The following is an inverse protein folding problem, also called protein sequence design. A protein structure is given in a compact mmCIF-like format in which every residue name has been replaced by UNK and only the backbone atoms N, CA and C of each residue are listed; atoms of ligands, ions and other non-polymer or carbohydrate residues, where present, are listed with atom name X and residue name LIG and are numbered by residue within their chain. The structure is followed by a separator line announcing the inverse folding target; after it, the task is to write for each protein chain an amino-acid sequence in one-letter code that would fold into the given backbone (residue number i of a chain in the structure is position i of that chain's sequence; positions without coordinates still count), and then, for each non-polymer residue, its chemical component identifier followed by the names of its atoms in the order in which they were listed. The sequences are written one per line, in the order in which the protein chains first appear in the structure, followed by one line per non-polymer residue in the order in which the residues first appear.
data_IF_474772941970
#
_entry.id   IF_474772941970
#
_cell.length_a   1.000
_cell.length_b   1.000
_cell.length_c   1.000
_cell.angle_alpha   90.00
_cell.angle_beta   90.00
_cell.angle_gamma   90.00
#
_symmetry.space_group_name_H-M   'P 1'
#
loop_
_entity.id
_entity.type
_entity.pdbx_description
1 polymer ?
#
# COMPACT_ATOMS: atom_id res chain seq x y z
N UNK A 1 -49.29 2.30 -29.08
CA UNK A 1 -48.30 1.42 -30.16
C UNK A 1 -46.71 1.29 -28.99
N UNK A 2 -46.91 0.34 -28.40
CA UNK A 2 -45.77 -0.07 -27.57
C UNK A 2 -44.48 -0.97 -28.32
N UNK A 3 -43.68 -0.10 -28.36
CA UNK A 3 -42.28 -0.19 -28.57
C UNK A 3 -41.36 -1.45 -27.80
N UNK A 4 -40.99 -2.44 -28.51
CA UNK A 4 -39.95 -3.70 -27.49
C UNK A 4 -38.63 -3.69 -28.21
N UNK A 5 -38.15 -3.81 -27.24
CA UNK A 5 -36.47 -3.41 -27.69
C UNK A 5 -35.83 -4.68 -28.49
N UNK A 6 -35.40 -4.05 -29.29
CA UNK A 6 -35.03 -5.40 -30.29
C UNK A 6 -34.08 -6.35 -29.96
N UNK A 7 -33.16 -5.71 -29.46
CA UNK A 7 -31.97 -6.60 -28.61
C UNK A 7 -31.63 -5.96 -27.18
N UNK A 8 -31.45 -6.72 -26.16
CA UNK A 8 -30.39 -5.89 -24.72
C UNK A 8 -29.38 -6.60 -24.48
N UNK A 9 -28.28 -5.64 -24.95
CA UNK A 9 -26.87 -5.65 -24.71
C UNK A 9 -26.77 -5.68 -22.71
N UNK A 10 -25.95 -6.50 -22.33
CA UNK A 10 -25.13 -6.64 -20.87
C UNK A 10 -23.78 -6.05 -21.42
N UNK A 11 -23.04 -5.06 -20.70
CA UNK A 11 -21.94 -4.52 -20.74
C UNK A 11 -21.22 -4.55 -19.43
N UNK A 12 -20.38 -5.42 -18.93
CA UNK A 12 -19.61 -5.20 -17.87
C UNK A 12 -18.19 -5.16 -17.56
N UNK A 13 -17.58 -4.11 -16.78
CA UNK A 13 -16.33 -4.19 -16.86
C UNK A 13 -15.37 -5.38 -15.36
N UNK A 14 -14.78 -6.06 -16.14
CA UNK A 14 -14.45 -7.20 -15.27
C UNK A 14 -13.01 -6.55 -14.13
N UNK A 15 -12.89 -5.76 -14.10
CA UNK A 15 -12.42 -5.04 -12.88
C UNK A 15 -12.71 -3.29 -13.02
N UNK A 16 -12.87 -2.55 -11.37
CA UNK A 16 -12.76 -1.36 -11.56
C UNK A 16 -12.07 -1.19 -10.10
N UNK A 17 -10.78 -0.41 -10.73
CA UNK A 17 -10.37 0.33 -9.20
C UNK A 17 -10.38 1.47 -9.05
N UNK A 18 -9.72 2.07 -7.49
CA UNK A 18 -10.06 2.82 -6.96
C UNK A 18 -8.50 3.35 -6.23
N UNK A 19 -7.94 4.23 -6.80
CA UNK A 19 -6.18 4.15 -5.92
C UNK A 19 -6.21 5.61 -4.68
N UNK A 20 -6.28 5.41 -3.34
CA UNK A 20 -6.30 6.07 -2.23
C UNK A 20 -5.05 6.39 -1.39
N UNK A 21 -4.78 7.39 -1.68
CA UNK A 21 -3.53 7.90 -0.82
C UNK A 21 -3.24 8.15 0.10
N UNK A 22 -2.68 7.09 0.89
CA UNK A 22 -2.89 6.83 2.63
C UNK A 22 -2.26 8.11 3.60
N UNK A 23 -1.64 8.91 2.90
CA UNK A 23 -0.91 10.01 3.47
C UNK A 23 -2.00 10.87 3.25
N UNK A 24 -3.20 11.10 2.76
CA UNK A 24 -4.14 12.21 2.72
C UNK A 24 -5.54 11.69 2.85
N UNK A 25 -5.58 10.68 2.62
CA UNK A 25 -7.41 10.19 2.73
C UNK A 25 -8.01 10.62 1.48
N UNK A 26 -7.41 10.64 0.50
CA UNK A 26 -7.71 11.02 -0.81
C UNK A 26 -7.72 10.27 -2.15
N UNK A 27 -8.73 10.37 -2.76
CA UNK A 27 -8.43 9.41 -4.21
C UNK A 27 -7.39 9.88 -5.31
N UNK A 28 -6.63 9.51 -5.71
CA UNK A 28 -5.62 9.58 -6.47
C UNK A 28 -6.03 9.08 -7.80
N UNK A 29 -6.31 10.61 -8.79
CA UNK A 29 -6.61 10.52 -10.00
C UNK A 29 -6.04 10.90 -10.83
N UNK A 30 -4.93 10.99 -10.82
CA UNK A 30 -4.13 10.98 -12.12
C UNK A 30 -2.21 10.66 -11.67
N UNK A 31 -1.68 10.60 -13.11
CA UNK A 31 -0.35 9.96 -12.78
C UNK A 31 0.04 8.88 -12.71
N UNK A 32 -1.17 7.68 -12.30
CA UNK A 32 -1.02 6.54 -12.46
C UNK A 32 -0.97 5.80 -13.79
N UNK A 33 -0.18 4.80 -13.79
CA UNK A 33 -0.44 3.67 -14.93
C UNK A 33 -0.76 2.17 -14.12
N UNK A 34 -2.30 1.99 -14.76
CA UNK A 34 -2.24 0.66 -14.03
C UNK A 34 -2.69 -0.07 -15.09
N UNK A 35 -2.01 -1.80 -14.68
CA UNK A 35 -2.01 -2.73 -15.93
C UNK A 35 -2.84 -4.08 -15.45
N UNK A 36 -2.91 -4.64 -15.98
CA UNK A 36 -3.42 -6.11 -15.37
C UNK A 36 -2.81 -7.23 -16.32
N UNK A 37 -2.65 -8.71 -16.13
CA UNK A 37 -2.26 -9.96 -17.22
C UNK A 37 -2.51 -11.14 -16.47
N UNK A 38 -2.88 -12.14 -17.59
CA UNK A 38 -2.97 -13.16 -16.21
C UNK A 38 -1.91 -13.80 -15.79
N UNK A 39 -1.88 -14.09 -14.51
CA UNK A 39 -0.76 -15.37 -13.97
C UNK A 39 0.58 -15.51 -14.71
N UNK A 40 -0.05 -16.49 -15.70
CA UNK A 40 0.74 -17.29 -16.79
C UNK A 40 1.10 -16.86 -18.09
N UNK A 41 0.50 -15.36 -18.25
CA UNK A 41 0.22 -14.89 -19.52
C UNK A 41 1.00 -13.03 -19.28
N UNK A 42 2.01 -12.91 -18.79
CA UNK A 42 2.32 -11.68 -18.73
C UNK A 42 2.52 -10.95 -20.00
N UNK A 43 2.47 -11.55 -21.26
CA UNK A 43 2.90 -10.84 -22.84
C UNK A 43 1.18 -10.75 -23.11
N UNK A 44 0.31 -10.72 -22.44
CA UNK A 44 -1.43 -10.25 -22.68
C UNK A 44 -1.66 -9.25 -21.69
N UNK A 45 -0.62 -8.06 -21.37
CA UNK A 45 -1.18 -6.95 -20.76
C UNK A 45 -2.18 -6.41 -21.21
N UNK A 46 -2.94 -5.38 -20.36
CA UNK A 46 -3.79 -4.90 -20.74
C UNK A 46 -3.87 -3.59 -19.66
N UNK A 47 -3.71 -2.08 -20.16
CA UNK A 47 -3.71 -1.14 -19.10
C UNK A 47 -5.12 -0.55 -18.89
N UNK A 48 -5.68 0.05 -18.16
CA UNK A 48 -6.58 0.16 -17.32
C UNK A 48 -6.99 1.51 -18.23
N UNK A 49 -8.01 1.89 -18.66
CA UNK A 49 -8.26 2.98 -18.73
C UNK A 49 -9.56 4.23 -17.60
N UNK A 50 -8.70 4.87 -17.54
CA UNK A 50 -9.24 6.30 -16.66
C UNK A 50 -10.40 6.81 -17.16
N UNK A 51 -11.21 7.28 -16.16
CA UNK A 51 -12.45 8.15 -16.04
C UNK A 51 -12.21 9.86 -15.77
N UNK A 52 -12.68 9.84 -16.40
CA UNK A 52 -11.94 11.29 -16.27
C UNK A 52 -12.65 12.59 -15.38
N UNK A 53 -13.85 11.74 -15.23
CA UNK A 53 -14.90 12.38 -13.83
C UNK A 53 -15.07 12.23 -12.77
N UNK A 54 -14.76 10.40 -12.83
CA UNK A 54 -14.54 9.74 -11.14
C UNK A 54 -13.16 9.39 -10.92
N UNK A 55 -12.23 8.88 -11.86
CA UNK A 55 -11.17 8.91 -11.69
C UNK A 55 -10.88 7.33 -11.08
N UNK A 56 -11.64 6.43 -11.72
CA UNK A 56 -11.35 5.16 -11.43
C UNK A 56 -10.95 4.57 -12.87
N UNK A 57 -10.05 3.66 -12.72
CA UNK A 57 -9.28 2.35 -13.75
C UNK A 57 -10.56 1.22 -13.87
N UNK A 58 -10.70 1.52 -15.04
CA UNK A 58 -11.64 0.48 -15.45
C UNK A 58 -10.93 -0.20 -16.42
N UNK A 59 -11.17 -1.61 -16.37
CA UNK A 59 -10.56 -2.62 -17.50
C UNK A 59 -11.16 -3.17 -18.50
N UNK A 60 -11.52 -3.72 -20.02
CA UNK A 60 -12.20 -4.05 -20.79
C UNK A 60 -11.09 -4.80 -21.48
N UNK A 61 -11.67 -5.78 -22.03
CA UNK A 61 -10.73 -6.67 -22.84
C UNK A 61 -9.98 -7.97 -21.85
N UNK A 62 -9.88 -7.91 -21.31
CA UNK A 62 -9.49 -9.08 -20.05
C UNK A 62 -9.49 -10.24 -20.92
N UNK A 63 -8.05 -10.95 -21.16
CA UNK A 63 -7.79 -12.44 -21.57
C UNK A 63 -8.91 -13.01 -20.93
N UNK A 64 -9.60 -14.30 -21.69
CA UNK A 64 -10.62 -15.02 -20.96
C UNK A 64 -11.62 -14.76 -19.92
N UNK A 65 -11.97 -12.95 -19.83
CA UNK A 65 -13.40 -12.49 -19.33
C UNK A 65 -14.12 -12.21 -20.48
N UNK A 66 -14.44 -12.56 -21.32
CA UNK A 66 -15.18 -11.83 -22.58
C UNK A 66 -16.62 -12.45 -22.56
N UNK A 67 -17.00 -13.67 -21.75
CA UNK A 67 -17.90 -14.39 -21.60
C UNK A 67 -18.70 -13.39 -20.31
N UNK A 68 -18.09 -12.90 -19.24
CA UNK A 68 -18.59 -12.06 -18.45
C UNK A 68 -18.31 -10.39 -18.69
N UNK A 69 -17.78 -9.94 -19.30
CA UNK A 69 -18.19 -8.68 -19.64
C UNK A 69 -19.25 -8.64 -20.56
N UNK A 70 -19.77 -9.44 -21.71
CA UNK A 70 -21.03 -9.53 -22.07
C UNK A 70 -22.49 -10.00 -21.46
N UNK A 71 -22.37 -10.24 -19.93
CA UNK A 71 -23.45 -11.16 -19.41
C UNK A 71 -23.62 -12.44 -19.39
N UNK A 72 -23.06 -13.06 -20.02
CA UNK A 72 -22.88 -14.85 -20.24
C UNK A 72 -22.50 -15.58 -19.34
N UNK A 73 -21.92 -15.17 -18.69
CA UNK A 73 -21.38 -15.75 -17.29
C UNK A 73 -21.18 -15.14 -16.47
N UNK A 74 -21.56 -15.81 -15.30
CA UNK A 74 -21.28 -15.02 -13.85
C UNK A 74 -20.12 -14.72 -14.13
N UNK A 75 -19.38 -14.05 -12.32
CA UNK A 75 -18.14 -13.88 -11.90
C UNK A 75 -17.57 -14.87 -11.24
N UNK A 76 -18.45 -15.89 -10.82
CA UNK A 76 -18.37 -17.42 -9.87
C UNK A 76 -17.72 -18.30 -10.52
N UNK A 77 -17.47 -18.14 -12.03
CA UNK A 77 -17.21 -19.10 -12.99
C UNK A 77 -15.83 -19.04 -12.76
N UNK A 78 -15.07 -17.86 -12.60
CA UNK A 78 -13.82 -17.85 -11.95
C UNK A 78 -13.11 -17.64 -10.79
N UNK A 79 -13.73 -17.37 -10.14
CA UNK A 79 -13.84 -16.76 -8.28
C UNK A 79 -14.56 -17.33 -7.45
N UNK A 80 -15.08 -18.27 -6.58
CA UNK A 80 -15.85 -18.24 -5.40
C UNK A 80 -16.06 -16.83 -5.04
N UNK A 81 -16.71 -16.51 -4.55
CA UNK A 81 -17.32 -15.40 -4.24
C UNK A 81 -16.84 -15.24 -2.49
N UNK A 82 -16.02 -14.48 -2.47
CA UNK A 82 -15.64 -14.12 -0.72
C UNK A 82 -16.21 -13.77 0.01
N UNK A 83 -17.61 -13.57 0.01
CA UNK A 83 -18.42 -12.86 0.60
C UNK A 83 -18.81 -11.22 0.55
N UNK A 84 -19.49 -10.59 1.31
CA UNK A 84 -19.68 -9.29 1.12
C UNK A 84 -18.76 -8.55 2.29
N UNK A 85 -17.43 -8.72 2.65
CA UNK A 85 -16.53 -8.08 3.27
C UNK A 85 -16.71 -6.38 3.06
N UNK A 86 -17.17 -5.49 3.75
CA UNK A 86 -17.74 -4.63 3.63
C UNK A 86 -16.78 -3.55 3.59
N UNK A 87 -16.47 -2.59 3.01
CA UNK A 87 -15.54 -1.85 2.67
C UNK A 87 -14.81 -1.03 3.42
N UNK A 88 -13.77 -0.91 4.25
CA UNK A 88 -13.50 0.02 5.06
C UNK A 88 -13.35 0.93 4.96
N UNK A 89 -13.81 2.44 5.37
CA UNK A 89 -13.34 3.61 5.35
C UNK A 89 -11.81 4.41 5.61
N UNK A 90 -12.05 5.25 4.48
CA UNK A 90 -10.36 5.54 4.12
C UNK A 90 -9.41 5.76 5.37
N UNK A 91 -10.11 6.44 6.09
CA UNK A 91 -9.33 7.11 8.21
C UNK A 91 -9.32 5.48 8.21
N UNK A 92 -10.05 4.46 8.22
CA UNK A 92 -9.43 2.64 8.78
C UNK A 92 -8.27 2.77 8.08
N UNK A 93 -7.97 2.75 7.22
CA UNK A 93 -6.95 2.42 6.15
C UNK A 93 -5.53 2.73 7.05
N UNK A 94 -4.95 3.95 7.58
CA UNK A 94 -4.34 4.38 8.18
C UNK A 94 -3.67 3.50 9.08
N UNK A 95 -4.55 2.45 10.10
CA UNK A 95 -4.05 1.40 10.72
C UNK A 95 -3.47 0.04 10.17
N UNK A 96 -2.70 -0.55 10.48
CA UNK A 96 -2.40 -1.84 9.55
C UNK A 96 -3.37 -3.30 9.47
N UNK A 97 -4.43 -3.43 10.91
CA UNK A 97 -4.96 -4.29 10.58
C UNK A 97 -6.44 -4.29 9.42
N UNK A 98 -7.03 -2.74 9.30
CA UNK A 98 -7.69 -2.79 8.46
C UNK A 98 -7.25 -2.78 7.00
N UNK A 99 -6.18 -2.38 7.16
CA UNK A 99 -5.31 -2.81 6.01
C UNK A 99 -4.90 -4.19 5.39
N UNK A 100 -4.47 -4.57 6.00
CA UNK A 100 -4.60 -6.44 5.90
C UNK A 100 -5.71 -6.30 5.56
N UNK A 101 -6.81 -6.24 5.76
CA UNK A 101 -8.50 -7.34 5.88
C UNK A 101 -8.95 -5.90 4.55
N UNK A 102 -8.69 -4.98 4.25
CA UNK A 102 -8.73 -4.92 2.74
C UNK A 102 -7.96 -5.57 1.90
N UNK A 103 -6.32 -5.56 1.73
CA UNK A 103 -6.01 -6.49 0.98
C UNK A 103 -5.97 -7.66 1.00
N UNK A 104 -6.48 -8.27 2.18
CA UNK A 104 -7.08 -9.88 1.82
C UNK A 104 -8.06 -10.19 1.71
N UNK A 105 -9.41 -8.91 1.36
CA UNK A 105 -10.67 -8.93 0.93
C UNK A 105 -10.48 -8.88 -0.55
N UNK A 106 -9.45 -7.80 -0.96
CA UNK A 106 -8.92 -8.01 -2.58
C UNK A 106 -7.97 -9.05 -3.09
N UNK A 107 -6.93 -9.76 -2.61
CA UNK A 107 -6.40 -10.80 -3.07
C UNK A 107 -6.25 -12.21 -2.41
N UNK A 108 -6.77 -13.05 -3.74
CA UNK A 108 -6.71 -14.43 -2.72
C UNK A 108 -5.34 -14.90 -3.82
N UNK A 109 -4.60 -15.33 -3.29
CA UNK A 109 -3.43 -15.97 -3.92
C UNK A 109 -3.79 -17.45 -4.61
N UNK A 110 -4.35 -18.90 -3.58
CA UNK A 110 -4.90 -19.73 -4.15
C UNK A 110 -5.71 -19.61 -5.32
N UNK A 111 -6.76 -18.69 -5.71
CA UNK A 111 -7.40 -18.58 -6.93
C UNK A 111 -7.11 -17.24 -7.35
N UNK A 112 -6.12 -16.66 -7.70
CA UNK A 112 -5.45 -15.81 -8.29
C UNK A 112 -5.59 -16.15 -9.74
N UNK A 113 -6.09 -15.52 -10.10
CA UNK A 113 -5.76 -15.55 -12.22
C UNK A 113 -5.01 -14.70 -12.89
N UNK A 114 -5.26 -13.24 -12.00
CA UNK A 114 -4.22 -12.32 -12.77
C UNK A 114 -3.76 -11.28 -12.03
N UNK A 115 -2.18 -11.18 -12.18
CA UNK A 115 -1.81 -9.60 -11.51
C UNK A 115 -2.11 -8.18 -11.93
N UNK A 116 -2.44 -7.65 -10.87
CA UNK A 116 -2.15 -5.71 -11.38
C UNK A 116 -1.22 -5.28 -10.25
N UNK A 117 -0.61 -4.66 -11.64
CA UNK A 117 0.35 -3.84 -11.45
C UNK A 117 0.01 -2.30 -11.46
N UNK A 118 0.32 -1.24 -10.33
CA UNK A 118 -0.05 -0.18 -10.34
C UNK A 118 1.58 0.69 -10.31
N UNK A 119 1.69 1.78 -10.66
CA UNK A 119 3.06 2.73 -10.59
C UNK A 119 2.27 4.45 -11.14
N UNK A 120 3.00 4.87 -10.54
CA UNK A 120 3.60 6.54 -11.00
C UNK A 120 4.19 6.88 -11.33
N UNK A 121 3.70 7.33 -12.32
CA UNK A 121 4.38 8.00 -13.58
C UNK A 121 5.29 9.31 -13.00
N UNK A 122 4.12 10.37 -11.87
CA UNK A 122 4.97 11.26 -10.91
C UNK A 122 5.93 11.36 -10.17
N UNK A 123 5.99 9.64 -9.84
CA UNK A 123 7.06 9.45 -9.20
C UNK A 123 6.99 10.16 -6.94
N UNK A 124 4.95 10.28 -7.03
CA UNK A 124 4.50 10.28 -5.57
C UNK A 124 4.21 9.00 -5.01
N UNK A 125 4.24 7.85 -5.65
CA UNK A 125 3.59 6.99 -5.00
C UNK A 125 5.01 5.88 -5.27
N UNK A 126 4.67 4.83 -4.11
CA UNK A 126 5.55 3.57 -4.30
C UNK A 126 4.75 2.39 -5.72
N UNK A 127 5.58 1.90 -6.80
CA UNK A 127 4.98 0.91 -7.42
C UNK A 127 4.35 -0.53 -6.38
N UNK A 128 3.52 -1.24 -7.34
CA UNK A 128 2.55 -2.23 -6.29
C UNK A 128 2.23 -3.36 -7.49
N UNK A 129 2.54 -4.46 -7.08
CA UNK A 129 1.82 -5.25 -7.63
C UNK A 129 0.76 -6.32 -6.74
N UNK A 130 -0.37 -6.84 -7.02
CA UNK A 130 -1.32 -7.54 -6.57
C UNK A 130 -1.90 -8.66 -7.40
N UNK A 131 -2.07 -9.76 -6.59
CA UNK A 131 -2.08 -10.68 -7.78
C UNK A 131 -3.92 -11.07 -6.87
N UNK A 132 -5.05 -10.97 -7.84
CA UNK A 132 -6.34 -10.65 -7.74
C UNK A 132 -7.09 -12.04 -8.52
N UNK A 133 -8.22 -12.52 -8.49
CA UNK A 133 -9.05 -13.16 -8.66
C UNK A 133 -10.19 -12.60 -9.12
N UNK A 134 -10.33 -12.30 -10.91
CA UNK A 134 -10.59 -11.54 -11.67
C UNK A 134 -11.94 -12.56 -12.22
N UNK A 135 -12.95 -11.86 -12.24
CA UNK A 135 -13.55 -10.56 -12.66
C UNK A 135 -14.03 -10.68 -10.99
N UNK A 136 -14.32 -8.65 -10.78
CA UNK A 136 -14.90 -8.03 -9.68
C UNK A 136 -15.91 -7.41 -9.93
N UNK A 137 -17.44 -7.40 -9.31
CA UNK A 137 -18.34 -6.75 -8.94
C UNK A 137 -18.42 -5.51 -8.54
N UNK A 138 -17.54 -5.49 -7.65
CA UNK A 138 -17.24 -4.20 -6.53
C UNK A 138 -16.05 -3.33 -7.09
N UNK A 139 -16.35 -2.25 -7.05
CA UNK A 139 -15.38 -1.11 -6.95
C UNK A 139 -13.78 -1.79 -5.88
N UNK A 140 -12.87 -2.19 -6.30
CA UNK A 140 -11.80 -2.68 -5.72
C UNK A 140 -11.13 -0.82 -5.16
N UNK A 141 -10.59 -0.78 -4.00
CA UNK A 141 -10.43 0.15 -3.19
C UNK A 141 -8.61 -0.41 -3.32
N UNK A 142 -7.41 0.17 -3.33
CA UNK A 142 -6.34 0.34 -3.76
C UNK A 142 -5.14 1.09 -3.01
N UNK A 143 -4.68 1.16 -1.83
CA UNK A 143 -4.22 2.06 -0.91
C UNK A 143 -2.20 2.23 -1.36
N UNK A 144 -1.90 3.39 -1.38
CA UNK A 144 -1.22 3.66 -1.84
C UNK A 144 -0.10 4.24 -0.89
N UNK A 145 0.83 3.83 -0.75
CA UNK A 145 1.97 4.35 0.14
C UNK A 145 2.87 5.21 -0.92
N UNK A 146 3.21 5.83 0.01
CA UNK A 146 3.98 7.40 -0.61
C UNK A 146 5.54 7.07 -0.90
N UNK A 147 6.43 7.54 -1.86
CA UNK A 147 7.27 7.44 -1.90
C UNK A 147 8.26 7.71 -1.04
N UNK A 148 9.60 7.93 -1.15
CA UNK A 148 10.39 8.29 -0.07
C UNK A 148 10.77 9.83 -0.36
N UNK A 149 10.56 10.25 -1.70
CA UNK A 149 11.32 11.17 -2.15
C UNK A 149 10.03 12.51 -2.04
N UNK A 150 8.95 11.78 -1.73
CA UNK A 150 7.51 12.52 -2.02
C UNK A 150 7.18 13.90 -0.60
N UNK A 151 7.23 15.50 -1.39
CA UNK A 151 6.77 16.34 -0.39
C UNK A 151 5.97 15.85 0.62
N UNK A 152 5.90 16.60 2.20
CA UNK A 152 5.12 16.29 3.05
C UNK A 152 3.38 16.91 2.35
N UNK A 153 2.47 16.23 2.55
CA UNK A 153 1.56 16.89 2.43
C UNK A 153 1.12 17.84 3.52
N UNK A 154 0.72 19.33 3.08
CA UNK A 154 0.16 19.84 4.21
C UNK A 154 0.03 19.80 5.11
N UNK A 155 0.36 20.30 6.37
CA UNK A 155 -0.37 20.04 7.70
C UNK A 155 0.41 18.83 8.21
N UNK A 156 0.79 17.98 7.66
CA UNK A 156 2.08 16.58 8.46
C UNK A 156 2.83 16.98 8.23
N UNK A 157 3.79 15.96 9.72
CA UNK A 157 4.68 15.20 9.59
C UNK A 157 4.92 14.42 8.91
N UNK A 158 6.37 13.87 9.09
CA UNK A 158 7.14 13.19 7.81
C UNK A 158 8.28 12.64 9.04
N UNK A 159 7.85 11.07 9.05
CA UNK A 159 9.18 10.57 9.40
C UNK A 159 9.42 9.62 8.23
N UNK A 160 11.10 10.08 8.05
CA UNK A 160 12.08 9.52 6.82
C UNK A 160 13.09 8.52 7.49
N UNK A 161 13.42 7.58 6.69
CA UNK A 161 14.66 7.01 7.29
C UNK A 161 15.14 5.76 6.00
N UNK A 162 16.15 4.64 6.16
CA UNK A 162 16.43 4.19 5.59
C UNK A 162 16.54 2.54 6.56
N UNK A 163 16.02 1.53 6.04
CA UNK A 163 16.03 0.44 7.08
C UNK A 163 17.17 -0.55 6.26
N UNK A 164 17.79 -0.82 6.78
CA UNK A 164 19.21 -2.02 6.73
C UNK A 164 19.10 -3.06 7.44
N UNK A 165 19.26 -3.80 7.01
CA UNK A 165 19.51 -5.66 7.89
C UNK A 165 20.87 -6.11 7.41
N UNK A 166 21.50 -5.73 8.25
CA UNK A 166 23.46 -6.21 8.75
C UNK A 166 23.63 -7.46 8.15
N UNK A 167 22.69 -8.72 8.92
CA UNK A 167 22.63 -9.92 8.17
C UNK A 167 22.88 -9.93 7.01
N UNK A 168 21.42 -9.72 6.00
CA UNK A 168 21.84 -9.62 4.92
C UNK A 168 22.86 -8.87 4.01
N UNK A 169 23.26 -8.15 5.06
CA UNK A 169 24.07 -7.09 4.31
C UNK A 169 23.65 -5.74 3.36
N UNK A 170 22.12 -5.85 3.35
CA UNK A 170 21.61 -4.86 2.53
C UNK A 170 20.30 -3.78 2.92
N UNK A 171 19.50 -3.42 2.53
CA UNK A 171 18.37 -2.70 2.34
C UNK A 171 17.47 -3.21 2.78
N UNK A 172 16.66 -3.68 3.81
CA UNK A 172 15.43 -4.25 4.05
C UNK A 172 14.40 -3.62 3.21
N UNK A 173 14.26 -4.32 2.10
CA UNK A 173 13.35 -3.73 0.59
C UNK A 173 11.95 -4.17 1.20
N UNK A 174 10.86 -3.86 1.02
CA UNK A 174 9.45 -3.25 1.01
C UNK A 174 9.18 -3.67 2.61
N UNK A 175 9.84 -3.30 3.51
CA UNK A 175 9.57 -3.75 5.05
C UNK A 175 8.62 -2.54 5.28
N UNK A 176 7.52 -2.81 6.30
CA UNK A 176 6.37 -1.88 6.60
C UNK A 176 6.74 -1.55 7.87
N UNK A 177 6.58 -0.05 7.59
CA UNK A 177 7.21 0.89 8.78
C UNK A 177 5.86 1.44 9.54
N UNK A 178 5.57 1.28 10.89
CA UNK A 178 4.33 2.08 11.78
C UNK A 178 4.75 3.09 12.37
N UNK A 179 4.24 4.09 12.32
CA UNK A 179 4.56 5.06 13.66
C UNK A 179 3.00 5.73 13.95
N UNK A 180 2.99 5.53 15.61
CA UNK A 180 2.17 5.72 16.05
C UNK A 180 2.40 7.18 17.32
N UNK A 181 1.97 8.32 17.28
CA UNK A 181 1.88 9.34 18.25
C UNK A 181 1.03 9.30 19.47
N UNK A 182 0.34 8.41 19.47
CA UNK A 182 -0.20 8.09 20.69
C UNK A 182 -0.91 6.47 20.49
N UNK A 183 -1.26 5.69 21.80
CA UNK A 183 -1.83 4.39 21.63
C UNK A 183 -3.23 4.59 21.59
N UNK A 184 -2.89 3.42 20.19
CA UNK A 184 -4.56 3.00 19.00
C UNK A 184 -4.73 3.66 17.75
N UNK A 185 -3.78 5.06 17.73
CA UNK A 185 -3.35 5.33 16.17
C UNK A 185 -2.01 5.22 15.98
N UNK A 186 -2.29 4.82 14.52
CA UNK A 186 -0.84 4.08 13.81
C UNK A 186 -1.12 4.46 12.40
N UNK A 187 0.35 5.07 11.66
CA UNK A 187 0.27 5.66 10.79
C UNK A 187 1.27 4.34 10.01
N UNK A 188 0.96 3.87 8.45
CA UNK A 188 2.24 3.07 8.07
C UNK A 188 2.43 3.33 6.79
N UNK A 189 3.77 3.21 6.65
CA UNK A 189 4.11 3.46 5.26
C UNK A 189 5.37 2.00 4.89
N UNK A 190 5.83 2.31 3.69
CA UNK A 190 6.37 1.18 3.30
C UNK A 190 7.84 1.59 2.64
N UNK A 191 8.70 0.75 2.47
CA UNK A 191 10.21 1.07 2.40
C UNK A 191 10.36 0.65 0.28
N UNK A 192 10.69 1.30 0.45
CA UNK A 192 11.46 1.20 -1.46
C UNK A 192 11.97 -0.41 -1.90
N UNK A 193 12.77 -0.33 -2.84
CA UNK A 193 13.55 -1.42 -3.12
C UNK A 193 14.99 -0.73 -2.82
N UNK A 194 15.42 -0.05 -2.13
CA UNK A 194 16.07 0.66 -1.16
C UNK A 194 16.61 0.92 -0.15
N UNK A 195 15.17 0.53 0.24
CA UNK A 195 15.01 0.60 1.83
C UNK A 195 14.87 2.04 2.22
N UNK A 196 14.17 2.75 1.65
CA UNK A 196 14.08 4.10 1.58
C UNK A 196 12.32 4.16 2.41
N UNK A 197 11.98 4.85 3.35
CA UNK A 197 10.85 5.02 3.22
C UNK A 197 10.03 6.61 3.41
N UNK A 198 9.16 6.81 4.14
CA UNK A 198 8.50 8.02 4.24
C UNK A 198 7.11 7.52 4.82
N UNK A 199 7.01 8.12 6.13
CA UNK A 199 5.33 8.13 6.83
C UNK A 199 4.75 9.07 7.07
N UNK A 200 3.73 9.67 6.12
CA UNK A 200 3.26 10.89 7.04
C UNK A 200 2.23 10.90 7.92
N UNK A 201 1.99 11.75 8.65
CA UNK A 201 1.43 12.15 9.49
C UNK A 201 0.53 13.31 10.36
N UNK A 202 -0.75 13.35 10.14
CA UNK A 202 -1.30 14.81 10.48
C UNK A 202 -1.20 15.52 11.73
N UNK A 203 -0.45 16.45 11.94
CA UNK A 203 -0.21 17.77 12.91
C UNK A 203 -1.50 17.42 13.71
N UNK A 204 -2.75 17.78 13.20
CA UNK A 204 -3.85 17.68 14.10
C UNK A 204 -4.17 16.79 14.90
N UNK A 205 -3.78 15.51 14.51
CA UNK A 205 -3.72 14.01 15.10
C UNK A 205 -2.92 14.00 16.04
N UNK A 206 -2.01 14.71 16.28
CA UNK A 206 -0.39 14.29 17.20
C UNK A 206 0.37 15.44 17.77
N UNK A 207 -0.50 16.75 17.79
CA UNK A 207 -0.42 17.82 18.70
C UNK A 207 -0.90 17.67 20.25
N UNK A 208 0.14 18.45 20.81
CA UNK A 208 -0.01 18.16 22.14
C UNK A 208 -0.83 19.45 22.86
N UNK A 209 -1.23 19.61 24.02
CA UNK A 209 -1.87 20.95 24.59
C UNK A 209 -0.87 21.88 24.28
N UNK A 210 -0.88 23.19 23.90
CA UNK A 210 -0.44 24.38 23.39
C UNK A 210 -0.04 25.44 25.05
N UNK A 211 0.52 24.56 25.95
CA UNK A 211 0.22 25.36 27.07
C UNK A 211 1.56 26.58 27.32
N UNK A 212 1.11 27.59 26.33
CA UNK A 212 1.62 28.96 25.99
C UNK A 212 3.29 28.81 25.49
N UNK A 213 3.46 27.11 24.81
CA UNK A 213 4.71 27.16 23.80
C UNK A 213 5.01 27.82 22.77
N UNK A 214 5.61 28.24 21.90
CA UNK A 214 5.59 28.49 20.64
C UNK A 214 5.43 27.28 19.47
N UNK A 215 4.71 27.33 18.63
CA UNK A 215 3.69 26.44 18.00
C UNK A 215 5.51 25.45 17.13
N UNK A 216 6.55 26.20 16.74
CA UNK A 216 7.84 25.96 16.38
C UNK A 216 8.78 25.24 17.27
N UNK A 217 8.45 25.55 18.69
CA UNK A 217 9.23 24.73 19.68
C UNK A 217 8.25 22.98 19.99
N UNK A 218 7.16 22.90 19.83
CA UNK A 218 6.44 21.70 20.15
C UNK A 218 7.27 20.52 19.67
N UNK A 219 7.62 19.80 20.26
CA UNK A 219 7.62 18.22 20.58
C UNK A 219 6.88 17.24 21.34
N UNK A 220 7.00 15.97 20.21
CA UNK A 220 6.31 14.85 21.30
C UNK A 220 6.33 13.58 20.33
N UNK A 221 6.86 12.55 21.15
CA UNK A 221 7.16 11.08 20.89
C UNK A 221 6.62 10.57 20.24
N UNK A 222 7.35 9.79 19.25
CA UNK A 222 6.76 8.68 18.30
C UNK A 222 7.02 7.92 18.27
N UNK A 223 6.18 6.62 18.47
CA UNK A 223 6.55 5.21 18.46
C UNK A 223 7.01 4.65 17.19
N UNK A 224 7.97 3.84 16.44
CA UNK A 224 8.41 3.32 15.49
C UNK A 224 8.40 2.19 15.61
N UNK A 225 7.77 1.46 15.06
CA UNK A 225 7.75 -0.13 14.91
C UNK A 225 8.45 -0.56 12.90
N UNK A 226 8.76 -1.69 13.16
CA UNK A 226 9.03 -2.46 12.12
C UNK A 226 9.12 -3.70 11.82
N UNK A 227 7.93 -4.00 10.27
CA UNK A 227 7.94 -5.52 9.83
C UNK A 227 8.52 -5.52 8.85
N UNK A 228 9.17 -6.79 9.20
CA UNK A 228 10.68 -7.04 7.74
C UNK A 228 10.57 -8.77 7.93
N UNK A 229 10.16 -9.58 7.37
CA UNK A 229 10.18 -10.86 7.18
C UNK A 229 10.72 -11.58 5.50
N UNK A 230 11.87 -11.01 5.13
CA UNK A 230 12.10 -11.45 3.49
C UNK A 230 11.51 -12.37 3.24
N UNK A 231 11.39 -13.67 3.92
CA UNK A 231 11.23 -14.70 3.39
C UNK A 231 9.94 -15.21 3.34
N UNK A 232 9.05 -14.47 3.23
CA UNK A 232 7.20 -14.43 3.15
C UNK A 232 7.70 -13.38 1.95
N UNK A 233 8.03 -12.82 1.41
CA UNK A 233 8.20 -11.84 0.14
C UNK A 233 7.71 -12.89 -0.61
N UNK A 234 7.10 -12.61 -2.06
CA UNK A 234 6.68 -13.29 -2.77
C UNK A 234 6.88 -12.78 -3.90
N UNK A 235 7.52 -12.86 -5.23
CA UNK A 235 7.69 -12.21 -6.51
C UNK A 235 6.34 -12.62 -7.22
N UNK A 236 5.63 -12.25 -8.26
CA UNK A 236 4.59 -12.09 -9.13
C UNK A 236 5.10 -12.43 -10.53
N UNK A 237 4.41 -13.47 -10.97
CA UNK A 237 5.18 -14.50 -12.02
C UNK A 237 4.96 -13.03 -13.08
N UNK A 238 5.79 -12.83 -13.86
CA UNK A 238 5.91 -11.63 -15.18
C UNK A 238 6.13 -10.31 -14.70
N UNK A 239 6.34 -10.12 -12.98
CA UNK A 239 6.49 -8.94 -12.59
C UNK A 239 8.62 -8.74 -13.13
N UNK A 240 8.85 -7.68 -12.95
CA UNK A 240 10.26 -7.47 -13.24
C UNK A 240 11.27 -7.98 -11.78
N UNK A 241 12.22 -8.53 -11.90
CA UNK A 241 13.42 -9.03 -10.93
C UNK A 241 13.26 -7.81 -9.71
N UNK A 242 13.51 -7.09 -10.34
CA UNK A 242 13.95 -6.16 -9.44
C UNK A 242 12.80 -5.28 -8.77
N UNK A 243 11.00 -5.34 -9.35
CA UNK A 243 9.58 -5.26 -9.19
C UNK A 243 9.64 -5.27 -7.73
N UNK A 244 8.02 -4.79 -7.27
CA UNK A 244 8.09 -4.89 -5.93
C UNK A 244 7.50 -6.42 -5.77
N UNK A 245 7.70 -7.14 -4.34
CA UNK A 245 6.63 -8.29 -4.37
C UNK A 245 4.93 -8.24 -4.20
N UNK A 246 4.43 -9.32 -4.37
CA UNK A 246 3.39 -9.27 -4.13
C UNK A 246 2.68 -8.55 -3.02
N UNK A 247 1.68 -7.60 -2.95
CA UNK A 247 1.57 -6.45 -1.69
C UNK A 247 0.86 -7.54 -0.08
N UNK A 248 0.51 -8.29 -0.51
CA UNK A 248 -0.21 -9.34 0.28
C UNK A 248 0.62 -9.77 1.19
N UNK A 249 1.66 -10.61 0.69
CA UNK A 249 3.07 -10.99 0.99
C UNK A 249 3.98 -10.19 1.47
N UNK A 250 4.02 -8.45 1.50
CA UNK A 250 4.53 -8.02 2.13
C UNK A 250 3.60 -7.04 3.53
N UNK A 251 2.52 -7.37 3.31
CA UNK A 251 1.82 -7.00 5.11
C UNK A 251 1.43 -7.83 5.56
N UNK A 252 1.88 -9.32 5.34
CA UNK A 252 1.99 -10.49 6.07
C UNK A 252 2.80 -10.35 6.76
N UNK A 253 4.26 -9.78 6.60
CA UNK A 253 5.62 -9.58 7.31
C UNK A 253 5.45 -9.62 8.75
N UNK A 254 5.96 -10.32 9.40
CA UNK A 254 6.59 -10.30 11.17
C UNK A 254 7.13 -9.09 11.34
N UNK A 255 6.85 -8.74 12.76
CA UNK A 255 7.65 -8.07 13.51
C UNK A 255 9.29 -7.66 13.64
N UNK A 256 10.11 -7.01 13.05
CA UNK A 256 11.46 -7.18 12.90
C UNK A 256 11.75 -6.49 14.64
N UNK A 257 12.65 -6.81 14.93
CA UNK A 257 13.71 -6.28 16.05
C UNK A 257 14.40 -4.77 15.41
N UNK A 258 14.24 -4.10 16.30
CA UNK A 258 15.12 -2.56 16.19
C UNK A 258 16.28 -2.55 16.76
N UNK A 259 17.53 -2.14 16.28
CA UNK A 259 18.74 -1.35 17.20
C UNK A 259 18.57 -0.53 17.19
N UNK A 260 18.43 -0.01 18.52
CA UNK A 260 18.03 1.50 19.14
C UNK A 260 19.39 2.22 18.94
N UNK A 261 20.30 2.30 19.59
CA UNK A 261 21.27 3.04 20.21
C UNK A 261 23.11 3.05 19.62
N UNK A 262 22.94 1.89 19.30
CA UNK A 262 23.91 1.14 19.21
C UNK A 262 24.30 -0.06 17.65
N UNK A 263 25.21 -0.08 16.96
CA UNK A 263 25.24 -1.08 16.04
C UNK A 263 24.42 -2.71 16.88
N UNK A 264 25.51 -2.91 18.11
CA UNK A 264 25.50 -3.86 18.46
C UNK A 264 24.23 -3.66 20.02
N UNK A 265 23.76 -2.98 19.75
CA UNK A 265 22.77 -3.10 21.04
C UNK A 265 21.37 -3.83 20.84
N UNK A 266 21.00 -4.72 21.69
CA UNK A 266 19.61 -5.67 21.68
C UNK A 266 18.56 -5.14 20.98
N UNK A 267 18.35 -6.20 20.09
CA UNK A 267 17.23 -5.47 19.34
C UNK A 267 15.61 -5.10 20.25
N UNK A 268 14.69 -4.01 20.12
CA UNK A 268 14.03 -3.96 20.58
C UNK A 268 12.38 -3.71 19.27
N UNK A 269 11.50 -4.48 20.15
CA UNK A 269 10.28 -4.51 19.00
C UNK A 269 9.64 -3.04 18.47
N UNK A 270 10.27 -1.85 19.38
CA UNK A 270 9.76 -0.45 18.29
C UNK A 270 10.58 0.37 19.47
N UNK A 271 10.66 1.80 18.76
CA UNK A 271 11.92 2.89 19.54
C UNK A 271 10.66 4.04 19.10
N UNK A 272 11.16 4.74 20.50
CA UNK A 272 10.52 6.28 20.29
C UNK A 272 11.81 7.26 20.26
N UNK A 273 11.20 8.32 19.29
CA UNK A 273 11.87 9.27 18.81
C UNK A 273 10.91 10.52 18.70
N UNK A 274 11.62 11.93 19.50
CA UNK A 274 10.24 12.84 19.03
C UNK A 274 10.79 13.79 18.13
N UNK A 275 9.24 13.60 17.64
CA UNK A 275 8.92 14.53 16.11
C UNK A 275 8.87 16.21 17.01
N UNK A 276 9.47 17.37 15.78
CA UNK A 276 9.18 18.85 16.22
C UNK A 276 8.37 19.36 15.08
N UNK A 277 7.41 20.25 15.62
CA UNK A 277 6.19 20.98 14.87
C UNK A 277 7.05 21.43 13.66
N UNK A 278 6.57 21.30 11.97
CA UNK A 278 7.18 21.77 11.07
C UNK A 278 8.99 21.20 10.31
N UNK A 279 8.89 19.84 11.12
CA UNK A 279 10.13 19.24 10.70
C UNK A 279 10.08 17.64 10.41
N UNK A 280 11.21 17.52 9.41
CA UNK A 280 11.19 16.02 9.25
C UNK A 280 11.57 14.96 10.55
N UNK A 281 11.14 13.91 10.68
CA UNK A 281 11.65 13.31 11.66
C UNK A 281 12.78 11.92 11.02
N UNK A 282 13.69 12.04 11.04
CA UNK A 282 14.26 10.85 10.43
C UNK A 282 15.02 9.74 11.84
N UNK A 283 14.06 8.55 11.45
CA UNK A 283 14.45 7.48 12.17
C UNK A 283 16.08 6.59 11.95
N UNK A 284 16.97 6.73 12.74
CA UNK A 284 17.96 6.11 12.80
C UNK A 284 18.56 5.20 14.01
N UNK A 285 19.49 4.97 13.77
CA UNK A 285 20.11 3.85 15.15
C UNK A 285 21.07 4.70 15.45
N UNK A 286 21.27 5.38 16.65
CA UNK A 286 22.39 6.04 17.20
C UNK A 286 22.88 7.19 16.31
N UNK A 287 24.24 7.12 16.32
CA UNK A 287 24.82 8.41 15.32
C UNK A 287 24.27 7.46 13.86
N UNK A 288 24.00 6.50 13.39
CA UNK A 288 24.21 6.01 12.22
C UNK A 288 23.32 6.48 11.20
N UNK A 289 23.55 6.30 10.02
CA UNK A 289 22.42 7.24 9.07
C UNK A 289 21.09 6.77 8.70
N UNK A 290 21.32 5.46 9.45
CA UNK A 290 20.17 4.69 9.02
C UNK A 290 19.44 3.97 10.16
N UNK A 291 18.26 3.01 10.25
CA UNK A 291 17.72 2.58 11.09
C UNK A 291 18.40 1.11 10.34
N UNK A 292 19.02 0.22 11.85
CA UNK A 292 19.18 -1.08 11.73
C UNK A 292 18.23 -2.49 12.68
N UNK A 293 17.75 -3.36 11.89
CA UNK A 293 17.00 -4.10 12.17
C UNK A 293 17.64 -5.48 12.21
N UNK A 294 16.97 -6.16 12.98
CA UNK A 294 17.28 -7.59 12.48
C UNK A 294 15.64 -8.29 12.06
N UNK A 295 16.02 -9.19 10.81
CA UNK A 295 14.73 -9.67 10.31
C UNK A 295 13.96 -10.33 11.58
N UNK A 296 12.68 -10.66 11.07
CA UNK A 296 11.97 -11.39 11.97
C UNK A 296 11.92 -13.12 11.44
N UNK A 297 12.24 -14.08 11.92
CA UNK A 297 12.75 -15.90 11.85
C UNK A 297 11.89 -16.28 10.64
#
# INVERSE_FOLDING_TARGET
MRFLPLEALSRRAPLGLRCLDLARGLNVTDGLMVAAYPLGGPALRRVAQRSPMSGIYGFRALPGLRSYEQGQAPASDWCADPGDGGTPSGEALHDLPPLLALVEANSTPVSANFAVEISDTLGRFLPQVMQMCLPKEHLVEVPLFSAPARPPPPGSGVVRGEIYDPVAGGPASWAIVSVSPEPGTTYVGMADARGMFAVSLPYASALPSLGGTSIDQLAWDLAIGVRYQPSVQRSVAGSPADGPPDMRSILEQATAGIRDSAPDAAAVASITRPIRFGSDLRAATGSAARLLIEPAP
#
